data_IF_583723121108
#
_entry.id   IF_583723121108
#
_cell.length_a   1.000
_cell.length_b   1.000
_cell.length_c   1.000
_cell.angle_alpha   90.00
_cell.angle_beta   90.00
_cell.angle_gamma   90.00
#
_symmetry.space_group_name_H-M   'P 1'
#
loop_
_entity.id
_entity.type
_entity.pdbx_description
1 polymer ?
#
# COMPACT_ATOMS: atom_id res chain seq x y z
N UNK A 1 63.88 38.77 57.83
CA UNK A 1 62.51 39.06 57.25
C UNK A 1 62.41 39.14 55.72
N UNK A 2 62.52 37.75 55.53
CA UNK A 2 62.37 37.61 53.73
C UNK A 2 60.77 37.49 53.32
N UNK A 3 59.89 38.37 52.38
CA UNK A 3 58.72 38.13 52.01
C UNK A 3 58.52 37.44 50.74
N UNK A 4 58.13 36.08 50.66
CA UNK A 4 57.70 35.61 50.00
C UNK A 4 56.52 36.14 49.16
N UNK A 5 56.40 36.84 47.87
CA UNK A 5 55.59 37.34 46.80
C UNK A 5 54.94 35.90 46.29
N UNK A 6 54.23 35.44 46.40
CA UNK A 6 53.17 34.29 45.33
C UNK A 6 52.80 34.77 44.05
N UNK A 7 53.29 34.04 43.19
CA UNK A 7 52.75 34.47 41.80
C UNK A 7 51.27 33.64 41.47
N UNK A 8 50.33 34.22 41.59
CA UNK A 8 49.26 33.49 40.93
C UNK A 8 49.27 33.37 39.50
N UNK A 9 49.36 32.13 38.97
CA UNK A 9 49.36 31.93 37.46
C UNK A 9 47.76 31.87 37.31
N UNK A 10 47.27 32.49 36.42
CA UNK A 10 45.62 32.83 36.15
C UNK A 10 45.83 32.01 34.56
N UNK A 11 45.04 30.25 34.82
CA UNK A 11 45.01 29.45 33.32
C UNK A 11 43.39 30.46 32.57
N UNK A 12 43.78 30.79 31.82
CA UNK A 12 42.31 31.34 30.52
C UNK A 12 42.56 29.68 29.72
N UNK A 13 41.87 28.94 30.47
CA UNK A 13 40.79 27.99 29.49
C UNK A 13 39.98 28.38 28.58
N UNK A 14 40.70 28.30 26.68
CA UNK A 14 39.99 28.56 25.90
C UNK A 14 39.04 27.42 25.87
N UNK A 15 37.35 27.80 26.13
CA UNK A 15 36.61 26.99 25.43
C UNK A 15 36.55 27.12 24.05
N UNK A 16 36.90 26.27 23.63
CA UNK A 16 36.74 25.39 21.81
C UNK A 16 35.16 25.17 21.86
N UNK A 17 33.82 26.72 21.57
CA UNK A 17 32.89 26.26 21.34
C UNK A 17 32.91 25.31 19.80
N UNK A 18 32.96 24.26 19.97
CA UNK A 18 32.31 23.26 19.46
C UNK A 18 30.89 23.25 18.78
N UNK A 19 30.72 23.94 17.70
CA UNK A 19 29.30 24.06 17.10
C UNK A 19 28.58 22.49 17.09
N UNK A 20 26.95 22.53 17.72
CA UNK A 20 26.55 21.27 17.35
C UNK A 20 26.58 20.85 15.99
N UNK A 21 26.94 19.85 15.65
CA UNK A 21 27.40 18.77 14.41
C UNK A 21 25.51 18.31 14.46
N UNK A 22 24.99 19.48 13.06
CA UNK A 22 23.36 19.51 12.90
C UNK A 22 23.36 17.92 11.97
N UNK A 23 22.92 16.93 13.20
CA UNK A 23 23.21 15.42 12.93
C UNK A 23 21.77 15.96 11.72
N UNK A 24 21.92 15.53 10.39
CA UNK A 24 20.84 15.58 9.54
C UNK A 24 19.76 14.46 9.76
N UNK A 25 19.32 14.72 10.09
CA UNK A 25 17.63 13.65 10.76
C UNK A 25 17.89 12.74 9.42
N UNK A 26 17.69 11.54 9.58
CA UNK A 26 17.75 10.07 8.31
C UNK A 26 15.93 10.93 7.78
N UNK A 27 16.54 11.37 6.36
CA UNK A 27 15.23 11.24 5.67
C UNK A 27 14.14 10.74 6.35
N UNK A 28 13.47 11.42 6.76
CA UNK A 28 12.16 10.70 7.61
C UNK A 28 11.47 9.56 6.58
N UNK A 29 11.51 8.22 7.01
CA UNK A 29 11.65 7.18 6.13
C UNK A 29 10.00 7.51 5.19
N UNK A 30 9.97 7.72 4.07
CA UNK A 30 9.28 7.90 3.15
C UNK A 30 8.18 6.79 3.03
N UNK A 31 7.41 6.78 3.77
CA UNK A 31 6.21 5.88 3.54
C UNK A 31 5.30 5.94 2.27
N UNK A 32 6.23 5.41 1.68
CA UNK A 32 6.08 5.09 -0.20
C UNK A 32 4.89 4.56 -0.16
N UNK A 33 3.74 5.12 -1.36
CA UNK A 33 2.42 4.57 -1.34
C UNK A 33 2.66 3.24 -2.88
N UNK A 34 4.09 3.80 -3.15
CA UNK A 34 4.25 2.89 -4.49
C UNK A 34 5.99 2.81 -4.44
N UNK A 35 6.88 1.76 -4.80
CA UNK A 35 8.05 1.79 -5.19
C UNK A 35 8.47 1.51 -6.46
N UNK A 36 8.39 2.15 -7.16
CA UNK A 36 8.60 1.32 -8.63
C UNK A 36 10.09 0.68 -8.96
N UNK A 37 10.01 0.00 -9.54
CA UNK A 37 11.58 -0.92 -9.58
C UNK A 37 12.01 -1.65 -8.33
N UNK A 38 11.15 -1.19 -7.25
CA UNK A 38 11.44 -2.78 -6.09
C UNK A 38 11.12 -3.74 -6.75
N UNK A 39 12.22 -5.04 -6.49
CA UNK A 39 11.44 -6.14 -6.73
C UNK A 39 11.88 -7.06 -5.49
N UNK A 40 10.61 -7.61 -4.62
CA UNK A 40 10.37 -8.38 -3.18
C UNK A 40 11.21 -9.81 -3.67
N UNK A 41 12.14 -9.40 -2.45
CA UNK A 41 12.79 -10.94 -1.81
C UNK A 41 11.73 -12.20 -2.15
N UNK A 42 12.51 -12.90 -2.95
CA UNK A 42 11.74 -14.64 -3.05
C UNK A 42 11.42 -15.10 -1.04
N UNK A 43 11.67 -14.62 0.03
CA UNK A 43 11.24 -14.56 0.94
C UNK A 43 10.21 -13.57 1.98
N UNK A 44 10.01 -12.71 1.45
CA UNK A 44 9.16 -11.40 1.21
C UNK A 44 7.73 -11.77 0.98
N UNK A 45 6.89 -11.97 2.18
CA UNK A 45 5.79 -12.59 2.11
C UNK A 45 4.85 -11.78 2.80
N UNK A 46 3.09 -12.05 2.45
CA UNK A 46 2.48 -11.45 3.39
C UNK A 46 1.99 -12.30 4.67
N UNK A 47 1.66 -11.53 5.82
CA UNK A 47 1.27 -11.82 6.99
C UNK A 47 0.30 -13.23 6.51
N UNK A 48 0.76 -13.85 7.58
CA UNK A 48 -0.25 -15.78 7.23
C UNK A 48 -2.01 -14.89 7.63
N UNK A 49 -2.16 -14.18 8.62
CA UNK A 49 -3.39 -13.82 9.17
C UNK A 49 -4.22 -13.19 7.41
N UNK A 50 -3.43 -12.89 6.57
CA UNK A 50 -4.04 -12.54 5.25
C UNK A 50 -4.24 -13.08 3.83
N UNK A 51 -3.85 -14.21 4.04
CA UNK A 51 -3.90 -15.64 3.12
C UNK A 51 -5.19 -15.95 2.88
N UNK A 52 -4.98 -15.74 1.68
CA UNK A 52 -6.70 -16.46 0.42
C UNK A 52 -6.90 -17.75 1.34
N UNK A 53 -8.36 -17.47 1.75
CA UNK A 53 -9.32 -18.99 2.03
C UNK A 53 -10.61 -19.00 1.85
N UNK A 54 -11.08 -20.09 1.56
CA UNK A 54 -12.66 -20.03 1.94
C UNK A 54 -13.20 -19.83 3.47
N UNK A 55 -14.12 -18.97 3.46
CA UNK A 55 -14.86 -19.16 4.67
C UNK A 55 -16.10 -18.72 4.19
N UNK A 56 -16.72 -18.99 5.64
CA UNK A 56 -18.56 -18.21 5.99
C UNK A 56 -18.33 -17.34 5.78
N UNK A 57 -19.44 -17.36 4.74
CA UNK A 57 -19.51 -15.35 4.29
C UNK A 57 -21.25 -15.00 4.44
N UNK A 58 -21.64 -14.59 5.43
CA UNK A 58 -23.52 -14.28 5.00
C UNK A 58 -23.19 -12.95 4.32
N UNK A 59 -24.07 -13.08 2.81
CA UNK A 59 -24.32 -11.96 2.23
C UNK A 59 -25.59 -11.73 1.47
N UNK A 60 -26.29 -10.71 1.05
CA UNK A 60 -27.24 -10.69 0.30
C UNK A 60 -26.74 -9.97 -1.39
N UNK A 61 -25.89 -10.21 -1.32
CA UNK A 61 -25.08 -9.99 -2.49
C UNK A 61 -24.98 -11.45 -3.42
N UNK A 62 -25.42 -11.14 -4.60
CA UNK A 62 -25.91 -12.51 -5.35
C UNK A 62 -24.11 -13.02 -5.71
N UNK A 63 -23.89 -14.22 -5.68
CA UNK A 63 -23.06 -15.30 -6.08
C UNK A 63 -22.16 -14.29 -7.68
N UNK A 64 -21.05 -14.20 -7.00
CA UNK A 64 -19.78 -13.69 -8.52
C UNK A 64 -19.41 -12.21 -7.64
N UNK A 65 -20.62 -11.95 -7.03
CA UNK A 65 -20.16 -10.07 -6.77
C UNK A 65 -18.68 -10.40 -5.80
N UNK A 66 -18.24 -8.95 -5.99
CA UNK A 66 -17.05 -8.57 -4.99
C UNK A 66 -17.56 -7.99 -3.63
N UNK A 67 -17.29 -8.37 -2.64
CA UNK A 67 -17.39 -7.05 -1.46
C UNK A 67 -16.13 -7.10 -1.19
N UNK A 68 -16.08 -5.90 -0.87
CA UNK A 68 -14.88 -5.40 0.06
C UNK A 68 -14.94 -4.26 1.18
N UNK A 69 -14.41 -5.70 2.21
CA UNK A 69 -14.43 -4.51 3.39
C UNK A 69 -13.26 -3.92 3.84
N UNK A 70 -12.88 -2.61 3.62
CA UNK A 70 -11.83 -1.81 3.95
C UNK A 70 -11.59 -1.59 5.14
N UNK A 71 -12.21 -1.60 6.29
CA UNK A 71 -11.72 -1.65 7.56
C UNK A 71 -11.16 -2.50 8.16
N UNK A 72 -11.64 -4.14 7.37
CA UNK A 72 -11.01 -5.49 7.86
C UNK A 72 -9.80 -5.88 7.13
N UNK A 73 -9.52 -4.93 6.14
CA UNK A 73 -8.51 -4.97 4.90
C UNK A 73 -8.57 -6.77 4.05
N UNK A 74 -9.72 -6.80 4.04
CA UNK A 74 -10.50 -8.04 3.22
C UNK A 74 -11.37 -7.91 2.27
N UNK A 75 -11.06 -8.03 0.98
CA UNK A 75 -12.06 -8.44 -0.03
C UNK A 75 -12.48 -10.00 -0.02
N UNK A 76 -14.03 -10.30 -0.26
CA UNK A 76 -14.64 -11.43 -0.65
C UNK A 76 -15.10 -11.68 -1.76
N UNK A 77 -14.70 -12.65 -2.75
CA UNK A 77 -15.28 -13.20 -3.84
C UNK A 77 -16.62 -14.17 -3.66
N UNK A 78 -18.29 -13.50 -3.53
CA UNK A 78 -19.63 -14.31 -3.11
C UNK A 78 -19.36 -15.32 -4.08
N UNK A 79 -19.38 -16.72 -3.35
CA UNK A 79 -19.64 -18.07 -4.23
C UNK A 79 -21.02 -18.48 -3.61
N UNK A 80 -21.58 -17.73 -3.03
CA UNK A 80 -23.50 -18.66 -2.64
C UNK A 80 -22.75 -19.51 -1.95
N UNK A 81 -24.65 -19.79 -0.69
CA UNK A 81 -24.61 -20.66 0.08
C UNK A 81 -23.71 -20.22 1.56
N UNK A 82 -23.78 -18.94 1.57
CA UNK A 82 -23.01 -18.22 2.95
C UNK A 82 -21.62 -18.57 2.64
N UNK A 83 -21.12 -18.72 1.46
CA UNK A 83 -19.60 -19.02 1.35
C UNK A 83 -19.25 -17.94 0.56
N UNK A 84 -17.54 -17.66 1.00
CA UNK A 84 -16.49 -16.68 0.03
C UNK A 84 -15.50 -16.81 -0.44
N UNK A 85 -14.56 -16.46 -1.65
CA UNK A 85 -13.14 -16.64 -0.95
C UNK A 85 -13.06 -15.45 -0.93
N UNK A 86 -11.89 -15.27 0.06
CA UNK A 86 -11.66 -14.41 1.21
C UNK A 86 -10.42 -14.03 1.05
N UNK A 87 -9.78 -13.15 0.11
CA UNK A 87 -8.72 -12.23 -0.10
C UNK A 87 -7.90 -11.01 0.90
N UNK A 88 -6.89 -11.14 0.99
CA UNK A 88 -6.29 -10.15 2.46
C UNK A 88 -5.75 -8.78 0.91
N UNK A 89 -6.25 -7.62 1.66
CA UNK A 89 -6.05 -6.23 1.01
C UNK A 89 -5.04 -5.48 1.46
N UNK A 90 -4.36 -4.65 0.81
CA UNK A 90 -4.03 -3.34 1.09
C UNK A 90 -5.23 -2.62 0.63
N UNK A 91 -5.45 -1.35 1.63
CA UNK A 91 -6.67 -0.33 1.02
C UNK A 91 -6.06 1.49 0.68
N UNK A 92 -7.08 2.42 0.27
CA UNK A 92 -6.88 3.72 0.94
C UNK A 92 -6.17 4.10 2.73
N UNK A 93 -5.15 4.49 1.99
CA UNK A 93 -4.79 5.27 3.62
C UNK A 93 -5.91 6.62 3.99
N UNK A 94 -5.94 7.14 5.04
CA UNK A 94 -6.42 7.57 5.96
C UNK A 94 -6.91 9.36 4.40
N UNK A 95 -8.24 9.62 4.52
CA UNK A 95 -8.82 10.16 3.32
C UNK A 95 -8.62 10.07 1.88
N UNK A 96 -8.53 8.72 2.07
CA UNK A 96 -7.97 8.17 0.40
C UNK A 96 -9.41 7.09 0.29
N UNK A 97 -9.81 7.14 1.61
CA UNK A 97 -11.44 5.55 1.79
C UNK A 97 -12.32 5.67 0.95
N UNK A 98 -13.17 5.24 0.63
CA UNK A 98 -14.50 5.37 -0.21
C UNK A 98 -15.09 4.05 -0.01
N UNK A 99 -16.68 4.28 -0.45
CA UNK A 99 -17.47 3.54 -0.25
C UNK A 99 -18.76 3.02 -1.39
N UNK A 100 -19.06 2.27 -1.89
CA UNK A 100 -20.01 2.21 -3.13
C UNK A 100 -20.19 1.00 -3.30
N UNK A 101 -21.15 0.90 -4.85
CA UNK A 101 -20.86 -0.02 -5.83
C UNK A 101 -20.48 0.76 -7.48
N UNK A 102 -19.65 -0.24 -8.27
CA UNK A 102 -18.84 -0.22 -9.03
C UNK A 102 -18.90 -1.44 -9.70
N UNK A 103 -18.24 -1.46 -11.20
CA UNK A 103 -18.54 -3.05 -11.94
C UNK A 103 -17.04 -2.93 -12.39
N UNK A 104 -16.49 -4.42 -12.34
CA UNK A 104 -15.28 -4.23 -13.74
C UNK A 104 -15.48 -4.35 -14.91
N UNK A 105 -14.65 -3.09 -15.36
CA UNK A 105 -15.24 -1.97 -16.81
C UNK A 105 -14.48 -2.72 -17.60
N UNK A 106 -12.55 -3.15 -17.24
CA UNK A 106 -11.80 -3.61 -17.89
C UNK A 106 -10.43 -4.37 -16.91
N UNK A 107 -10.19 -5.28 -17.85
CA UNK A 107 -9.21 -6.18 -17.40
C UNK A 107 -7.98 -6.55 -17.79
N UNK A 108 -6.38 -6.04 -17.89
CA UNK A 108 -4.99 -6.09 -17.94
C UNK A 108 -4.37 -6.75 -17.54
N UNK A 109 -3.47 -7.54 -17.96
CA UNK A 109 -2.19 -8.66 -17.58
C UNK A 109 -0.99 -7.30 -17.46
N UNK A 110 -0.39 -7.69 -16.55
CA UNK A 110 0.98 -6.88 -16.51
C UNK A 110 0.91 -5.36 -16.84
N UNK A 111 -0.26 -4.63 -16.40
CA UNK A 111 -0.59 -3.42 -16.83
C UNK A 111 0.88 -2.25 -16.61
N UNK A 112 0.45 -1.62 -17.66
CA UNK A 112 1.45 0.51 -17.73
C UNK A 112 1.30 0.99 -16.11
N UNK A 113 2.21 1.40 -15.72
CA UNK A 113 1.57 2.15 -14.68
C UNK A 113 2.36 3.67 -14.94
N UNK A 114 1.09 4.37 -14.80
CA UNK A 114 1.31 6.21 -14.54
C UNK A 114 0.73 6.49 -13.55
N UNK A 115 1.75 7.33 -12.84
CA UNK A 115 1.39 7.73 -11.40
C UNK A 115 0.77 8.70 -11.58
N UNK A 116 -1.00 9.28 -11.09
CA UNK A 116 -1.64 10.58 -10.98
C UNK A 116 -1.03 11.32 -10.64
N UNK A 117 -1.11 12.75 -11.30
CA UNK A 117 -0.86 13.79 -10.91
C UNK A 117 -0.64 14.49 -9.77
N UNK A 118 -1.28 13.81 -8.84
CA UNK A 118 -1.40 14.44 -7.31
C UNK A 118 -0.04 13.42 -6.81
N UNK A 119 0.25 12.12 -7.00
CA UNK A 119 1.25 11.87 -6.51
C UNK A 119 2.68 12.16 -6.92
N UNK A 120 2.89 12.74 -8.31
CA UNK A 120 4.07 13.19 -8.58
C UNK A 120 4.18 14.76 -8.30
N UNK A 121 3.33 15.22 -7.97
CA UNK A 121 3.32 16.50 -7.01
C UNK A 121 3.72 16.86 -5.61
N UNK A 122 3.74 15.40 -5.07
CA UNK A 122 4.06 14.76 -3.84
C UNK A 122 5.59 14.13 -4.09
N UNK A 123 5.52 13.42 -5.31
CA UNK A 123 6.86 12.97 -5.29
C UNK A 123 7.41 13.04 -6.55
N UNK A 124 8.32 14.16 -7.28
CA UNK A 124 8.67 14.58 -8.74
C UNK A 124 9.73 13.63 -8.72
N UNK A 125 10.34 12.64 -8.26
CA UNK A 125 11.24 12.01 -8.52
C UNK A 125 10.78 10.70 -9.24
N UNK A 126 9.32 10.24 -9.10
CA UNK A 126 8.51 9.51 -9.69
C UNK A 126 8.80 9.32 -11.26
N UNK A 127 8.98 8.19 -11.88
CA UNK A 127 9.06 8.06 -13.07
C UNK A 127 7.45 8.40 -13.78
N UNK A 128 7.45 9.16 -14.67
CA UNK A 128 5.88 9.67 -15.96
C UNK A 128 5.36 8.49 -16.02
N UNK A 129 5.61 7.33 -16.59
CA UNK A 129 5.32 6.13 -16.94
C UNK A 129 5.93 4.96 -16.66
N UNK A 130 5.92 3.22 -16.38
CA UNK A 130 6.61 2.48 -16.19
C UNK A 130 6.03 1.27 -16.74
N UNK A 131 6.76 0.34 -17.46
CA UNK A 131 5.88 -0.91 -18.38
C UNK A 131 5.30 -1.48 -17.42
N UNK A 132 4.84 -2.73 -17.98
CA UNK A 132 4.45 -3.77 -16.89
C UNK A 132 5.06 -4.66 -16.83
N UNK A 133 5.47 -4.87 -15.45
CA UNK A 133 6.53 -6.02 -14.83
C UNK A 133 6.61 -6.25 -13.81
N UNK A 134 7.34 -7.22 -12.95
CA UNK A 134 8.03 -7.36 -11.76
C UNK A 134 7.99 -6.06 -10.84
N UNK A 135 8.69 -5.60 -11.30
CA UNK A 135 8.79 -4.17 -10.31
C UNK A 135 8.39 -2.99 -10.77
N UNK A 136 6.61 -3.13 -11.15
CA UNK A 136 5.52 -2.45 -11.73
C UNK A 136 4.60 -2.50 -10.49
N UNK A 137 4.38 -0.93 -9.82
CA UNK A 137 3.40 -1.18 -8.50
C UNK A 137 1.90 -1.82 -8.54
N UNK A 138 1.97 -1.55 -10.05
CA UNK A 138 0.07 -2.71 -10.33
C UNK A 138 0.87 -4.00 -10.54
N UNK A 139 1.74 -4.20 -10.51
CA UNK A 139 1.68 -6.09 -9.94
C UNK A 139 1.20 -6.29 -11.55
N UNK A 140 0.74 -7.98 -11.53
CA UNK A 140 0.70 -9.13 -12.41
C UNK A 140 -0.32 -8.92 -13.16
N UNK A 141 -1.75 -8.10 -12.34
CA UNK A 141 -2.88 -7.83 -12.78
C UNK A 141 -3.59 -6.78 -12.87
N UNK A 142 -4.39 -5.83 -13.54
CA UNK A 142 -5.29 -5.02 -12.65
C UNK A 142 -7.04 -5.11 -13.45
N UNK A 143 -7.92 -4.96 -12.79
CA UNK A 143 -9.02 -4.96 -12.82
C UNK A 143 -9.56 -3.68 -12.42
N UNK A 144 -9.85 -3.23 -13.87
CA UNK A 144 -11.04 -1.53 -13.40
C UNK A 144 -11.73 -0.97 -13.20
N UNK A 145 -12.30 -0.34 -12.22
CA UNK A 145 -13.63 0.01 -11.68
C UNK A 145 -14.26 1.14 -11.99
N UNK A 146 -15.45 0.88 -12.94
CA UNK A 146 -15.86 2.31 -13.84
C UNK A 146 -15.40 2.56 -14.33
N UNK A 147 -15.72 3.84 -14.33
CA UNK A 147 -14.86 5.20 -15.09
C UNK A 147 -14.14 6.16 -14.11
N UNK A 148 -13.60 5.13 -13.19
CA UNK A 148 -12.69 6.07 -11.91
C UNK A 148 -11.72 5.72 -12.19
N UNK A 149 -10.64 5.78 -11.46
CA UNK A 149 -9.19 5.88 -11.04
C UNK A 149 -8.74 4.56 -10.67
N UNK A 150 -10.12 4.24 -9.74
CA UNK A 150 -9.43 3.35 -9.28
C UNK A 150 -9.48 1.69 -9.58
N UNK A 151 -8.85 0.89 -9.13
CA UNK A 151 -8.26 -0.32 -9.53
C UNK A 151 -8.56 -1.72 -8.51
N UNK A 152 -8.79 -2.78 -8.73
CA UNK A 152 -7.64 -3.98 -7.74
C UNK A 152 -7.03 -4.21 -8.56
N UNK A 153 -6.01 -4.55 -7.28
CA UNK A 153 -4.74 -5.09 -8.54
C UNK A 153 -3.69 -5.62 -7.74
N UNK A 154 -2.67 -5.95 -8.32
CA UNK A 154 -1.76 -6.85 -7.94
C UNK A 154 -0.51 -5.66 -7.24
N UNK A 155 1.22 -6.26 -6.60
CA UNK A 155 1.80 -5.06 -6.02
C UNK A 155 3.01 -5.93 -6.12
N UNK A 156 3.96 -5.03 -6.30
CA UNK A 156 5.09 -5.44 -5.71
C UNK A 156 5.73 -5.70 -4.56
N UNK A 157 4.76 -4.95 -3.54
CA UNK A 157 5.13 -4.74 -2.00
C UNK A 157 3.80 -6.26 -1.52
N UNK A 158 4.62 -7.40 -1.23
CA UNK A 158 3.42 -8.04 -0.94
C UNK A 158 3.09 -7.63 0.62
N UNK A 159 4.43 -6.90 1.43
CA UNK A 159 4.08 -6.99 2.91
C UNK A 159 3.31 -5.55 2.80
N UNK A 160 2.72 -4.92 2.09
CA UNK A 160 1.70 -3.82 2.24
C UNK A 160 -0.05 -4.30 2.89
N UNK A 161 0.48 -6.13 1.69
CA UNK A 161 -1.25 -6.41 2.33
C UNK A 161 -1.37 -6.33 3.79
N UNK A 162 -2.91 -6.14 4.14
CA UNK A 162 -3.29 -5.68 5.58
C UNK A 162 -3.09 -4.34 5.77
N UNK A 163 -2.82 -3.45 5.25
CA UNK A 163 -2.00 -1.80 5.39
C UNK A 163 -3.38 -0.88 5.16
N UNK A 164 -3.28 0.41 5.39
CA UNK A 164 -3.83 0.96 4.69
C UNK A 164 -2.53 2.28 4.11
N UNK A 165 -2.36 1.80 2.97
CA UNK A 165 -1.12 2.88 2.30
C UNK A 165 -1.29 3.37 0.94
N UNK A 166 -2.47 3.28 -0.07
CA UNK A 166 -2.91 3.21 -1.41
C UNK A 166 -3.34 4.92 -1.49
N UNK A 167 -3.29 5.40 -2.36
CA UNK A 167 -4.59 6.37 -2.76
C UNK A 167 -5.94 6.08 -3.45
N UNK A 168 -6.05 4.88 -2.68
CA UNK A 168 -7.86 4.10 -2.72
C UNK A 168 -7.71 2.76 -3.55
N UNK A 169 -6.96 2.81 -4.12
CA UNK A 169 -6.51 1.13 -4.64
C UNK A 169 -6.38 -0.30 -3.76
N UNK A 170 -7.15 -0.93 -4.05
CA UNK A 170 -7.03 -1.99 -3.62
C UNK A 170 -5.86 -3.04 -4.18
N UNK A 171 -4.84 -3.44 -3.18
CA UNK A 171 -3.72 -4.15 -3.31
C UNK A 171 -3.80 -5.64 -3.24
N UNK A 172 -3.61 -6.40 -4.21
CA UNK A 172 -3.34 -7.99 -3.71
C UNK A 172 -2.28 -8.50 -3.83
N UNK A 173 -1.58 -9.44 -3.43
CA UNK A 173 -0.19 -10.41 -3.65
C UNK A 173 -0.44 -10.82 -5.55
N UNK A 174 0.39 -11.06 -5.90
CA UNK A 174 0.52 -11.40 -7.56
C UNK A 174 -0.28 -12.66 -7.41
N UNK A 175 0.02 -13.67 -6.93
CA UNK A 175 -1.02 -14.95 -7.12
C UNK A 175 -2.43 -14.78 -6.79
N UNK A 176 -2.47 -14.12 -5.80
CA UNK A 176 -3.97 -13.98 -5.21
C UNK A 176 -4.90 -12.81 -6.42
N UNK A 177 -4.10 -11.87 -7.15
CA UNK A 177 -4.93 -11.20 -8.15
C UNK A 177 -4.71 -12.01 -9.63
N UNK A 178 -3.99 -13.10 -9.87
CA UNK A 178 -4.12 -13.93 -10.91
C UNK A 178 -5.26 -14.62 -10.76
N UNK A 179 -5.74 -15.32 -9.83
CA UNK A 179 -6.87 -16.20 -8.96
C UNK A 179 -8.07 -15.42 -9.12
N UNK A 180 -7.85 -14.10 -8.61
CA UNK A 180 -9.68 -13.05 -8.85
C UNK A 180 -9.78 -12.84 -10.00
N UNK A 181 -8.88 -12.56 -10.94
CA UNK A 181 -8.41 -12.23 -12.64
C UNK A 181 -9.67 -12.96 -13.63
N UNK A 182 -8.84 -14.33 -13.18
CA UNK A 182 -9.38 -15.61 -14.06
C UNK A 182 -11.04 -16.02 -13.53
N UNK A 183 -11.21 -15.56 -12.16
CA UNK A 183 -12.46 -15.91 -12.03
C UNK A 183 -13.93 -14.96 -12.06
N UNK A 184 -13.29 -13.61 -12.38
CA UNK A 184 -14.11 -12.79 -12.63
C UNK A 184 -14.22 -12.04 -13.69
N UNK A 185 -15.34 -11.96 -14.80
CA UNK A 185 -15.32 -11.50 -15.95
C UNK A 185 -15.89 -9.65 -15.95
N UNK A 186 -15.72 -9.23 -16.50
CA UNK A 186 -15.78 -7.60 -17.54
C UNK A 186 -17.29 -7.44 -16.89
N UNK A 187 -18.03 -6.57 -15.93
CA UNK A 187 -19.08 -6.38 -15.48
C UNK A 187 -19.59 -6.81 -14.48
N UNK A 188 -18.42 -7.58 -13.47
CA UNK A 188 -18.53 -8.17 -12.19
C UNK A 188 -19.18 -6.76 -11.14
N UNK A 189 -19.81 -7.22 -10.42
CA UNK A 189 -20.22 -6.00 -9.62
C UNK A 189 -19.38 -6.02 -8.46
N UNK A 190 -18.82 -4.71 -7.92
CA UNK A 190 -17.82 -4.95 -6.57
C UNK A 190 -18.35 -3.77 -5.69
N UNK A 191 -18.94 -4.09 -4.53
CA UNK A 191 -19.54 -3.62 -3.53
C UNK A 191 -18.55 -3.25 -2.60
N UNK A 192 -17.95 -1.62 -2.27
CA UNK A 192 -17.32 -1.20 -1.28
C UNK A 192 -18.03 -0.58 -0.28
N UNK A 193 -17.58 -1.36 1.10
CA UNK A 193 -17.77 -0.71 2.34
C UNK A 193 -16.63 -0.47 3.43
N UNK A 194 -16.97 0.59 4.31
CA UNK A 194 -15.70 0.56 5.27
C UNK A 194 -16.02 -0.11 6.48
N UNK A 195 -17.25 0.09 6.93
CA UNK A 195 -17.78 -1.01 8.05
C UNK A 195 -17.76 -2.29 7.55
N UNK A 196 -17.30 -3.13 8.25
CA UNK A 196 -18.32 -4.53 8.21
C UNK A 196 -20.01 -4.22 8.78
N UNK A 197 -20.78 -4.82 7.33
CA UNK A 197 -22.71 -5.11 7.94
C UNK A 197 -22.45 -6.63 9.19
N UNK A 198 -22.65 -5.71 10.38
CA UNK A 198 -23.15 -6.31 11.65
C UNK A 198 -24.61 -7.51 11.00
#
# INVERSE_FOLDING_TARGET
MRRYLSLAAMLFAVAVGGSPLVRAQPAGEMKIDDQPGYVPDANEKMQAAYQRQAVFFRSSEPAGTIVVHTSEHFMYLVQGNNRALRYGIGVGRDGFQWAGLLKISRKSEWPDWTPPQEMIEHQPYLPRWMAGGPGNPLGARALYLGGTVYRIHGTNQPHTIGQAVSSGCFRLVNNDVIDLYDRVPVGTNVVIRHAASL
#
